data_IF_800197949276
#
_entry.id   IF_800197949276
#
_cell.length_a   1.000
_cell.length_b   1.000
_cell.length_c   1.000
_cell.angle_alpha   90.00
_cell.angle_beta   90.00
_cell.angle_gamma   90.00
#
_symmetry.space_group_name_H-M   'P 1'
#
loop_
_entity.id
_entity.type
_entity.pdbx_description
1 polymer ?
#
# COMPACT_ATOMS: atom_id res chain seq x y z
N UNK A 1 -27.66 16.60 57.65
CA UNK A 1 -27.54 16.46 55.97
C UNK A 1 -26.23 17.26 55.67
N UNK A 2 -25.41 16.80 54.62
CA UNK A 2 -26.05 16.12 53.16
C UNK A 2 -24.88 15.12 52.98
N UNK A 3 -25.55 14.63 52.02
CA UNK A 3 -24.71 13.16 51.61
C UNK A 3 -23.26 13.44 50.68
N UNK A 4 -22.31 12.21 50.92
CA UNK A 4 -21.63 12.02 50.07
C UNK A 4 -22.01 11.22 49.04
N UNK A 5 -21.71 11.43 47.71
CA UNK A 5 -21.84 10.62 46.51
C UNK A 5 -20.72 10.61 45.64
N UNK A 6 -20.22 9.72 45.23
CA UNK A 6 -19.92 8.93 44.54
C UNK A 6 -19.47 8.75 43.39
N UNK A 7 -18.56 9.39 42.67
CA UNK A 7 -18.48 9.34 40.78
C UNK A 7 -18.24 7.48 40.66
N UNK A 8 -19.09 6.59 40.50
CA UNK A 8 -19.08 5.56 40.03
C UNK A 8 -18.52 6.16 38.45
N UNK A 9 -17.29 6.13 37.62
CA UNK A 9 -16.93 6.13 36.14
C UNK A 9 -17.46 5.28 36.14
N UNK A 10 -18.10 5.05 34.90
CA UNK A 10 -19.46 3.87 34.13
C UNK A 10 -17.49 3.52 33.15
N UNK A 11 -17.31 2.16 33.39
CA UNK A 11 -16.16 1.38 32.79
C UNK A 11 -16.56 0.95 31.04
N UNK A 12 -18.16 1.12 31.13
CA UNK A 12 -18.49 0.51 29.68
C UNK A 12 -18.06 1.63 28.67
N UNK A 13 -18.66 2.80 29.32
CA UNK A 13 -18.73 4.50 28.52
C UNK A 13 -16.92 4.57 28.20
N UNK A 14 -16.02 4.25 28.98
CA UNK A 14 -14.42 4.17 29.16
C UNK A 14 -13.95 3.55 27.93
N UNK A 15 -14.37 1.91 28.11
CA UNK A 15 -14.40 0.70 27.45
C UNK A 15 -14.57 1.16 25.62
N UNK A 16 -15.93 1.96 25.52
CA UNK A 16 -16.71 2.79 24.64
C UNK A 16 -15.77 3.92 23.96
N UNK A 17 -14.80 4.31 24.76
CA UNK A 17 -14.29 5.47 24.11
C UNK A 17 -12.94 5.41 23.70
N UNK A 18 -12.63 4.55 24.60
CA UNK A 18 -11.17 3.90 24.35
C UNK A 18 -11.24 3.24 23.12
N UNK A 19 -12.28 2.21 23.03
CA UNK A 19 -12.59 1.46 21.37
C UNK A 19 -12.93 2.14 20.29
N UNK A 20 -13.17 3.63 20.58
CA UNK A 20 -13.77 4.59 19.33
C UNK A 20 -12.12 5.13 19.24
N UNK A 21 -11.56 6.07 20.25
CA UNK A 21 -10.35 6.35 20.02
C UNK A 21 -8.79 5.11 19.30
N UNK A 22 -9.09 4.07 19.61
CA UNK A 22 -8.29 2.90 19.13
C UNK A 22 -8.49 2.60 17.58
N UNK A 23 -9.64 2.93 16.95
CA UNK A 23 -10.30 2.72 16.03
C UNK A 23 -9.85 4.18 15.40
N UNK A 24 -9.76 5.51 15.90
CA UNK A 24 -9.39 6.52 15.06
C UNK A 24 -7.56 6.44 15.16
N UNK A 25 -6.73 5.23 15.71
CA UNK A 25 -5.66 5.15 15.39
C UNK A 25 -5.21 4.94 14.07
N UNK A 26 -6.29 4.20 13.81
CA UNK A 26 -5.84 3.47 12.27
C UNK A 26 -6.82 3.74 10.79
N UNK A 27 -7.39 4.84 11.32
CA UNK A 27 -8.38 5.60 10.08
C UNK A 27 -7.06 6.20 8.51
N UNK A 28 -7.23 5.69 7.99
CA UNK A 28 -6.88 6.31 6.44
C UNK A 28 -7.68 7.21 6.01
N UNK A 29 -6.94 8.41 6.25
CA UNK A 29 -7.41 9.62 5.82
C UNK A 29 -7.34 10.05 4.22
N UNK A 30 -8.00 11.42 3.38
CA UNK A 30 -7.66 11.74 2.41
C UNK A 30 -7.99 12.86 2.48
N UNK A 31 -7.96 13.60 3.43
CA UNK A 31 -8.30 15.26 3.55
C UNK A 31 -7.70 16.28 2.95
N UNK A 32 -6.09 15.56 2.92
CA UNK A 32 -4.87 17.11 2.56
C UNK A 32 -5.16 16.70 0.76
N UNK A 33 -5.22 17.83 0.49
CA UNK A 33 -4.95 17.72 -1.34
C UNK A 33 -3.34 18.03 -1.54
N UNK A 34 -3.09 17.13 -2.14
CA UNK A 34 -1.30 17.43 -2.59
C UNK A 34 -1.24 17.71 -4.10
N UNK A 35 -0.25 19.12 -4.08
CA UNK A 35 -0.17 19.68 -5.25
C UNK A 35 0.56 18.56 -6.00
N UNK A 36 0.14 18.73 -7.40
CA UNK A 36 0.79 17.87 -8.82
C UNK A 36 2.39 17.77 -8.45
N UNK A 37 3.09 18.68 -7.63
CA UNK A 37 4.40 18.46 -7.68
C UNK A 37 4.98 17.67 -6.58
N UNK A 38 4.29 17.44 -5.59
CA UNK A 38 4.20 16.48 -4.33
C UNK A 38 3.76 15.22 -4.70
N UNK A 39 2.86 15.17 -5.44
CA UNK A 39 2.15 13.63 -6.04
C UNK A 39 3.19 13.20 -7.39
N UNK A 40 3.50 14.07 -8.42
CA UNK A 40 4.90 13.42 -9.50
C UNK A 40 6.30 13.10 -8.31
N UNK A 41 6.64 13.46 -7.10
CA UNK A 41 7.66 13.68 -6.85
C UNK A 41 7.03 12.14 -6.03
N UNK A 42 6.65 11.44 -5.36
CA UNK A 42 6.14 10.84 -4.40
C UNK A 42 5.70 9.23 -5.72
N UNK A 43 4.68 9.43 -6.46
CA UNK A 43 4.72 8.34 -6.97
C UNK A 43 6.14 7.85 -8.38
N UNK A 44 6.94 8.79 -8.61
CA UNK A 44 8.02 8.69 -8.99
C UNK A 44 9.07 7.94 -7.88
N UNK A 45 9.10 8.29 -7.02
CA UNK A 45 10.06 7.67 -5.84
C UNK A 45 9.77 5.93 -5.78
N UNK A 46 7.65 6.29 -5.21
CA UNK A 46 7.69 4.91 -5.03
C UNK A 46 8.11 3.74 -6.64
N UNK A 47 8.02 4.07 -7.65
CA UNK A 47 8.05 3.42 -8.59
C UNK A 47 9.10 3.23 -9.28
N UNK A 48 10.87 3.71 -8.29
CA UNK A 48 11.97 3.65 -8.71
C UNK A 48 11.99 3.17 -7.60
N UNK A 49 11.45 3.14 -6.18
CA UNK A 49 12.23 1.96 -5.36
C UNK A 49 11.42 0.73 -5.74
N UNK A 50 10.37 0.48 -6.18
CA UNK A 50 9.50 -0.75 -6.23
C UNK A 50 10.63 -1.18 -7.34
N UNK A 51 10.81 -0.47 -8.05
CA UNK A 51 11.87 -1.27 -9.53
C UNK A 51 12.99 -1.24 -8.77
N UNK A 52 13.66 -1.07 -8.26
CA UNK A 52 15.34 -1.04 -7.57
C UNK A 52 15.01 -2.46 -6.63
N UNK A 53 14.01 -2.63 -5.65
CA UNK A 53 13.98 -3.65 -5.22
C UNK A 53 13.38 -5.02 -5.67
N UNK A 54 12.36 -4.71 -6.87
CA UNK A 54 12.09 -5.72 -8.01
C UNK A 54 13.15 -6.88 -8.82
N UNK A 55 14.20 -5.57 -9.29
CA UNK A 55 15.59 -6.12 -9.34
C UNK A 55 16.20 -7.01 -9.15
N UNK A 56 16.26 -6.92 -7.63
CA UNK A 56 16.64 -7.78 -6.77
C UNK A 56 16.54 -9.21 -6.80
N UNK A 57 14.99 -9.19 -7.21
CA UNK A 57 14.56 -11.13 -7.15
C UNK A 57 15.20 -11.89 -7.52
N UNK A 58 16.01 -11.81 -9.26
CA UNK A 58 16.72 -13.35 -9.70
C UNK A 58 18.16 -13.77 -8.50
N UNK A 59 18.31 -12.72 -7.95
CA UNK A 59 19.23 -12.96 -6.38
C UNK A 59 18.89 -13.45 -5.27
N UNK A 60 17.13 -13.19 -4.91
CA UNK A 60 17.04 -13.33 -4.07
C UNK A 60 15.98 -14.89 -3.83
N UNK A 61 15.35 -15.11 -4.83
CA UNK A 61 14.27 -15.56 -5.08
C UNK A 61 14.30 -16.78 -6.31
N UNK A 62 13.77 -17.91 -6.45
CA UNK A 62 14.15 -18.55 -7.61
C UNK A 62 12.88 -17.91 -8.47
N UNK A 63 13.27 -17.14 -9.44
CA UNK A 63 12.73 -16.64 -10.45
C UNK A 63 12.86 -17.73 -12.08
N UNK A 64 12.22 -17.65 -12.47
CA UNK A 64 11.93 -18.28 -14.02
C UNK A 64 12.93 -17.49 -15.13
N UNK A 65 13.99 -17.86 -15.90
CA UNK A 65 14.26 -16.90 -17.00
C UNK A 65 14.06 -16.23 -17.74
N UNK A 66 12.35 -16.33 -18.06
CA UNK A 66 11.17 -15.03 -18.27
C UNK A 66 11.73 -14.04 -17.33
N UNK A 67 11.66 -13.77 -16.23
CA UNK A 67 11.64 -12.46 -15.21
C UNK A 67 11.99 -11.37 -15.98
N UNK A 68 11.65 -10.60 -16.39
CA UNK A 68 12.22 -9.21 -16.03
C UNK A 68 11.68 -8.45 -15.36
N UNK A 69 11.69 -7.03 -15.36
CA UNK A 69 11.80 -5.72 -14.58
C UNK A 69 11.75 -4.58 -15.22
N UNK A 70 10.89 -3.56 -15.65
CA UNK A 70 11.51 -2.81 -16.64
C UNK A 70 10.27 -1.38 -15.86
N UNK A 71 11.52 -0.26 -16.28
CA UNK A 71 10.43 0.89 -15.67
C UNK A 71 10.93 2.23 -16.50
N UNK A 72 9.49 2.96 -17.52
CA UNK A 72 9.30 3.70 -18.35
C UNK A 72 8.59 4.35 -18.64
N UNK A 73 8.63 5.53 -18.43
CA UNK A 73 7.78 6.95 -18.61
C UNK A 73 6.83 6.99 -17.70
N UNK A 74 6.79 6.31 -16.49
CA UNK A 74 5.88 6.32 -14.86
C UNK A 74 4.66 5.37 -15.30
N UNK A 75 5.40 4.21 -15.74
CA UNK A 75 5.17 2.80 -15.55
C UNK A 75 6.37 1.67 -15.71
N UNK A 76 6.27 1.37 -14.18
CA UNK A 76 6.73 -0.08 -14.27
C UNK A 76 5.94 -1.09 -14.60
N UNK A 77 6.67 -1.99 -15.40
CA UNK A 77 6.48 -3.43 -15.90
C UNK A 77 6.78 -4.49 -15.29
N UNK A 78 6.37 -5.51 -14.40
CA UNK A 78 7.30 -6.72 -13.86
C UNK A 78 6.90 -8.51 -14.38
N UNK A 79 7.00 -8.55 -15.64
CA UNK A 79 6.89 -9.70 -16.06
C UNK A 79 7.59 -11.07 -14.97
N UNK A 80 6.34 -11.49 -14.59
CA UNK A 80 6.64 -12.51 -13.49
C UNK A 80 6.94 -13.70 -13.92
N UNK A 81 6.69 -14.56 -14.63
CA UNK A 81 6.67 -15.57 -15.73
C UNK A 81 4.97 -15.90 -16.67
N UNK A 82 5.53 -16.71 -17.95
CA UNK A 82 4.39 -17.16 -18.67
C UNK A 82 2.98 -17.62 -17.80
N UNK A 83 3.44 -18.17 -16.77
CA UNK A 83 2.23 -18.80 -15.77
C UNK A 83 1.47 -17.88 -15.31
N UNK A 84 2.28 -17.06 -14.19
CA UNK A 84 1.73 -16.34 -13.45
C UNK A 84 1.11 -14.70 -14.08
N UNK A 85 1.81 -13.78 -15.21
CA UNK A 85 1.86 -13.01 -16.21
C UNK A 85 2.67 -11.71 -15.64
N UNK A 86 1.95 -10.66 -16.21
CA UNK A 86 2.88 -9.53 -16.05
C UNK A 86 1.58 -8.62 -15.02
N UNK A 87 2.47 -7.97 -13.52
CA UNK A 87 2.34 -6.41 -13.63
C UNK A 87 2.56 -5.16 -14.12
N UNK A 88 1.53 -4.61 -13.76
CA UNK A 88 1.69 -3.45 -14.35
C UNK A 88 1.18 -2.33 -13.45
N UNK A 89 2.20 -1.10 -12.98
CA UNK A 89 1.85 -0.20 -12.28
C UNK A 89 2.43 1.03 -12.70
N UNK A 90 1.53 2.26 -12.98
CA UNK A 90 1.52 3.33 -13.56
C UNK A 90 1.37 4.36 -12.62
N UNK A 91 1.86 5.37 -13.45
CA UNK A 91 1.36 6.77 -13.00
C UNK A 91 0.22 7.30 -13.29
N UNK A 92 -1.06 8.19 -12.83
CA UNK A 92 -2.10 8.65 -13.29
C UNK A 92 -2.00 9.94 -12.53
N UNK A 93 -1.41 11.30 -13.43
CA UNK A 93 -0.80 11.65 -13.14
C UNK A 93 -2.48 13.34 -13.33
N UNK A 94 -3.49 12.68 -14.33
CA UNK A 94 -4.54 13.72 -13.91
C UNK A 94 -5.41 13.61 -12.87
N UNK A 95 -5.22 12.40 -12.31
CA UNK A 95 -5.90 11.60 -11.29
C UNK A 95 -5.16 11.56 -9.77
N UNK A 96 -3.79 11.83 -9.81
CA UNK A 96 -3.30 11.64 -8.47
C UNK A 96 -3.21 10.40 -7.79
N UNK A 97 -2.81 9.70 -8.93
CA UNK A 97 -3.05 7.96 -8.68
C UNK A 97 -2.18 7.25 -8.54
N UNK A 98 -1.83 6.07 -8.45
CA UNK A 98 -1.17 5.02 -8.87
C UNK A 98 -2.33 3.62 -9.44
N UNK A 99 -1.66 2.89 -10.57
CA UNK A 99 -2.90 2.45 -11.10
C UNK A 99 -1.92 0.95 -11.13
N UNK A 100 -2.56 -0.44 -10.35
CA UNK A 100 -1.74 -1.62 -10.37
C UNK A 100 -3.05 -2.27 -11.35
N UNK A 101 -2.32 -2.62 -12.35
CA UNK A 101 -2.57 -4.17 -13.09
C UNK A 101 -2.15 -5.37 -12.62
N UNK A 102 -2.77 -6.27 -11.50
CA UNK A 102 -2.30 -7.27 -10.69
C UNK A 102 -2.49 -8.80 -11.52
N UNK A 103 -2.12 -9.49 -11.88
CA UNK A 103 -2.30 -11.13 -12.96
C UNK A 103 -3.00 -11.60 -11.71
N UNK A 104 -3.42 -11.56 -10.37
CA UNK A 104 -3.56 -11.85 -9.19
C UNK A 104 -4.38 -11.57 -8.48
N UNK A 105 -4.55 -10.33 -8.33
CA UNK A 105 -5.87 -9.79 -8.20
C UNK A 105 -6.64 -8.55 -8.84
N UNK A 106 -6.57 -8.96 -9.81
CA UNK A 106 -7.32 -7.75 -11.04
C UNK A 106 -6.55 -6.11 -10.81
N UNK A 107 -7.36 -5.16 -11.58
CA UNK A 107 -6.66 -3.86 -11.96
C UNK A 107 -7.78 -2.91 -9.84
N UNK A 108 -6.51 -2.43 -9.44
CA UNK A 108 -7.11 -1.26 -8.51
C UNK A 108 -6.31 0.10 -8.76
N UNK A 109 -6.94 0.95 -8.10
CA UNK A 109 -6.42 2.11 -8.14
C UNK A 109 -6.32 3.16 -6.56
N UNK A 110 -5.13 3.23 -7.10
CA UNK A 110 -4.35 3.87 -5.27
C UNK A 110 -4.63 5.49 -5.23
N UNK A 111 -5.08 5.78 -4.30
CA UNK A 111 -5.39 6.98 -3.75
C UNK A 111 -4.11 7.76 -2.81
N UNK A 112 -3.57 8.83 -3.04
CA UNK A 112 -2.28 9.02 -1.70
C UNK A 112 -2.88 9.66 -0.73
N UNK A 113 -2.98 8.80 0.31
CA UNK A 113 -3.34 8.86 2.12
C UNK A 113 -2.35 10.12 2.63
N UNK A 114 -3.13 11.11 3.22
CA UNK A 114 -2.89 12.25 4.21
C UNK A 114 -1.68 11.78 5.25
N UNK A 115 -1.17 10.49 5.23
CA UNK A 115 0.09 9.90 5.69
C UNK A 115 1.19 9.70 4.61
N UNK A 116 0.96 9.41 3.49
CA UNK A 116 1.76 9.44 2.21
C UNK A 116 1.77 8.66 1.78
N UNK A 117 0.77 7.24 2.06
CA UNK A 117 0.70 6.31 1.91
C UNK A 117 -0.16 5.46 0.83
N UNK A 118 -0.15 4.91 -0.49
CA UNK A 118 -0.96 4.78 -1.73
C UNK A 118 -2.06 3.48 -1.18
N UNK A 119 -3.03 3.80 -0.67
CA UNK A 119 -4.14 2.90 -0.63
C UNK A 119 -5.37 2.98 -1.35
N UNK A 120 -5.76 1.64 -1.21
CA UNK A 120 -7.55 1.34 -2.18
C UNK A 120 -8.40 1.77 -1.30
N UNK A 121 -9.14 2.34 -1.90
CA UNK A 121 -10.16 3.03 -0.78
C UNK A 121 -11.28 2.01 -0.54
N UNK A 122 -11.46 0.93 -1.32
CA UNK A 122 -12.48 -0.13 -1.00
C UNK A 122 -12.17 -0.50 -0.10
N UNK A 123 -10.98 -1.25 0.05
CA UNK A 123 -10.55 -2.56 0.78
C UNK A 123 -9.23 -2.14 2.13
N UNK A 124 -8.62 -0.52 2.11
CA UNK A 124 -7.93 0.65 2.47
C UNK A 124 -6.57 -0.52 2.65
N UNK A 125 -6.57 -1.37 1.75
CA UNK A 125 -4.82 -2.25 1.61
C UNK A 125 -3.88 -1.24 0.66
N UNK A 126 -2.75 -1.35 1.30
CA UNK A 126 -1.93 -0.36 0.54
C UNK A 126 -1.15 -1.24 -0.65
N UNK A 127 -0.70 -0.07 -1.07
CA UNK A 127 -0.26 -0.72 -2.30
C UNK A 127 1.06 -1.64 -2.53
N UNK A 128 1.72 -1.57 -1.06
CA UNK A 128 2.95 -2.28 -0.78
C UNK A 128 2.31 -3.89 0.22
N UNK A 129 1.33 -3.14 0.55
CA UNK A 129 1.28 -4.53 1.33
C UNK A 129 -0.09 -5.91 0.16
N UNK A 130 -0.50 -5.46 -0.47
CA UNK A 130 -0.77 -6.33 -1.64
C UNK A 130 0.11 -7.11 -2.58
N UNK A 131 1.23 -5.96 -3.23
CA UNK A 131 2.13 -6.51 -3.66
C UNK A 131 2.92 -7.87 -2.56
N UNK A 132 3.14 -7.13 -1.53
CA UNK A 132 4.55 -8.01 -0.28
C UNK A 132 3.32 -9.57 -0.42
N UNK A 133 2.13 -9.35 -0.01
CA UNK A 133 1.88 -10.82 0.18
C UNK A 133 1.79 -11.33 -1.06
N UNK A 134 1.03 -10.69 -2.34
CA UNK A 134 1.28 -11.86 -3.78
C UNK A 134 2.97 -12.35 -3.57
N UNK A 135 3.56 -10.95 -3.69
CA UNK A 135 4.85 -11.64 -4.17
C UNK A 135 5.21 -12.74 -2.87
N UNK A 136 4.92 -12.75 -1.97
CA UNK A 136 5.40 -13.91 -0.81
C UNK A 136 4.70 -15.12 -1.08
N UNK A 137 3.04 -15.30 -1.59
CA UNK A 137 2.56 -16.24 -2.05
C UNK A 137 3.23 -16.72 -3.65
N UNK A 138 3.61 -16.00 -4.53
CA UNK A 138 4.12 -16.55 -5.94
C UNK A 138 5.86 -17.31 -4.99
N UNK A 139 6.89 -16.45 -4.98
CA UNK A 139 8.09 -17.02 -4.83
C UNK A 139 8.02 -18.00 -3.66
N UNK A 140 6.79 -17.93 -2.66
CA UNK A 140 7.24 -18.80 -1.26
C UNK A 140 8.27 -18.54 -0.52
N UNK A 141 8.43 -17.10 -0.14
CA UNK A 141 9.49 -16.31 0.12
C UNK A 141 9.20 -15.31 1.21
N UNK A 142 8.83 -15.68 2.50
CA UNK A 142 8.31 -14.72 3.45
C UNK A 142 9.55 -13.79 3.91
N UNK A 143 10.63 -13.77 3.43
CA UNK A 143 11.70 -12.61 3.69
C UNK A 143 11.37 -11.50 3.01
N UNK A 144 10.39 -11.27 1.94
CA UNK A 144 10.19 -10.67 0.87
C UNK A 144 9.41 -9.34 1.71
N UNK A 145 10.17 -8.15 1.57
CA UNK A 145 9.10 -7.08 2.51
C UNK A 145 9.26 -5.80 1.63
N UNK A 146 8.38 -5.09 1.40
CA UNK A 146 8.36 -3.78 0.25
C UNK A 146 8.15 -2.97 1.37
N UNK A 147 9.39 -2.25 1.75
CA UNK A 147 8.98 -1.19 3.00
C UNK A 147 8.84 0.25 1.82
N UNK A 148 8.01 1.02 2.65
CA UNK A 148 7.64 2.49 1.62
C UNK A 148 8.70 3.15 1.83
N UNK A 149 9.23 4.43 1.24
CA UNK A 149 9.75 4.71 1.58
C UNK A 149 9.19 6.60 1.06
#
# INVERSE_FOLDING_TARGET
>A
MAFVNSLSSNTKTIHFLKKSLLLAHNYCTFSREWSEMEYERRAEDTLVALTEYLDTFPDRVDCESAFDVSYSMGVLTAHISPRIGTYVINKQTPNKQIWLSSPVSGPKRYDLSDKGRWVYKHDGVTLHELLEKEFRHIFKNDQISLQQS
#
